data_IF_541312226370
#
_entry.id   IF_541312226370
#
_cell.length_a   1.000
_cell.length_b   1.000
_cell.length_c   1.000
_cell.angle_alpha   90.00
_cell.angle_beta   90.00
_cell.angle_gamma   90.00
#
_symmetry.space_group_name_H-M   'P 1'
#
loop_
_entity.id
_entity.type
_entity.pdbx_description
1 polymer ?
#
# COMPACT_ATOMS: atom_id res chain seq x y z
N UNK A 1 -67.93 -47.35 -15.95
CA UNK A 1 -67.61 -46.05 -15.34
C UNK A 1 -65.73 -46.06 -15.48
N UNK A 2 -65.44 -44.94 -16.70
CA UNK A 2 -64.09 -44.18 -16.33
C UNK A 2 -62.85 -45.38 -15.58
N UNK A 3 -61.50 -45.32 -16.35
CA UNK A 3 -60.57 -43.89 -16.50
C UNK A 3 -59.79 -45.26 -17.99
N UNK A 4 -59.74 -44.35 -18.82
CA UNK A 4 -58.19 -44.41 -19.92
C UNK A 4 -56.98 -43.68 -18.87
N UNK A 5 -56.08 -44.31 -19.01
CA UNK A 5 -54.41 -43.77 -18.81
C UNK A 5 -53.58 -43.64 -20.04
N UNK A 6 -52.93 -42.45 -20.42
CA UNK A 6 -52.53 -42.12 -21.50
C UNK A 6 -50.66 -41.74 -21.08
N UNK A 7 -50.33 -43.15 -21.35
CA UNK A 7 -48.82 -43.11 -21.07
C UNK A 7 -48.38 -41.65 -22.95
N UNK A 8 -47.68 -40.51 -22.24
CA UNK A 8 -47.30 -39.86 -22.88
C UNK A 8 -45.61 -40.16 -22.86
N UNK A 9 -44.96 -41.31 -23.83
CA UNK A 9 -43.39 -40.90 -23.76
C UNK A 9 -42.54 -39.61 -24.38
N UNK A 10 -41.91 -39.04 -23.25
CA UNK A 10 -41.59 -38.13 -23.79
C UNK A 10 -39.91 -38.39 -23.67
N UNK A 11 -39.89 -38.35 -25.48
CA UNK A 11 -38.27 -38.35 -25.64
C UNK A 11 -37.42 -37.41 -25.45
N UNK A 12 -36.78 -37.49 -24.49
CA UNK A 12 -35.60 -36.13 -24.25
C UNK A 12 -34.93 -36.11 -25.26
N UNK A 13 -34.59 -34.78 -25.54
CA UNK A 13 -33.56 -34.76 -26.75
C UNK A 13 -31.95 -34.15 -26.49
N UNK A 14 -31.32 -34.77 -25.99
CA UNK A 14 -29.94 -34.24 -25.64
C UNK A 14 -29.30 -33.84 -26.48
N UNK A 15 -29.18 -32.58 -25.55
CA UNK A 15 -28.19 -31.38 -26.74
C UNK A 15 -26.43 -32.17 -26.36
N UNK A 16 -26.11 -31.66 -27.41
CA UNK A 16 -24.80 -31.46 -27.07
C UNK A 16 -24.28 -30.58 -26.87
N UNK A 17 -23.49 -31.22 -25.03
CA UNK A 17 -22.80 -30.38 -24.61
C UNK A 17 -21.66 -29.73 -25.59
N UNK A 18 -20.98 -28.70 -25.58
CA UNK A 18 -20.18 -28.53 -26.39
C UNK A 18 -18.95 -28.41 -25.67
N UNK A 19 -17.94 -29.03 -25.89
CA UNK A 19 -16.85 -29.22 -25.30
C UNK A 19 -16.11 -27.61 -25.12
N UNK A 20 -15.92 -27.38 -23.66
CA UNK A 20 -15.58 -26.30 -23.15
C UNK A 20 -14.43 -26.30 -23.75
N UNK A 21 -14.02 -24.88 -24.16
CA UNK A 21 -12.29 -24.79 -24.87
C UNK A 21 -11.50 -24.90 -24.04
N UNK A 22 -10.46 -25.74 -24.59
CA UNK A 22 -9.39 -25.67 -23.64
C UNK A 22 -8.56 -24.77 -23.16
N UNK A 23 -8.59 -24.18 -21.95
CA UNK A 23 -7.72 -23.56 -21.19
C UNK A 23 -6.39 -22.85 -22.19
N UNK A 24 -6.58 -21.60 -22.70
CA UNK A 24 -5.50 -21.02 -23.67
C UNK A 24 -3.80 -21.38 -22.76
N UNK A 25 -3.11 -21.57 -23.09
CA UNK A 25 -1.73 -21.44 -22.35
C UNK A 25 -1.43 -20.16 -21.92
N UNK A 26 -1.05 -19.77 -20.88
CA UNK A 26 -0.76 -18.26 -20.42
C UNK A 26 -0.05 -18.14 -21.89
N UNK A 27 0.36 -16.68 -21.99
CA UNK A 27 1.55 -16.04 -22.90
C UNK A 27 3.01 -16.52 -22.25
N UNK A 28 3.62 -16.90 -22.90
CA UNK A 28 5.17 -17.12 -22.61
C UNK A 28 5.40 -15.77 -22.26
N UNK A 29 5.81 -15.38 -20.97
CA UNK A 29 6.84 -14.19 -20.54
C UNK A 29 8.00 -14.01 -20.92
N UNK A 30 8.73 -13.34 -21.32
CA UNK A 30 9.99 -12.88 -21.45
C UNK A 30 10.42 -11.83 -20.56
N UNK A 31 11.83 -11.85 -19.93
CA UNK A 31 12.30 -10.73 -18.59
C UNK A 31 13.41 -9.93 -19.31
N UNK A 32 13.13 -8.55 -19.57
CA UNK A 32 14.21 -8.34 -20.14
C UNK A 32 15.43 -7.24 -19.32
N UNK A 33 16.06 -6.87 -18.61
CA UNK A 33 16.59 -6.53 -17.68
C UNK A 33 16.75 -5.06 -17.98
N UNK A 34 16.17 -4.25 -17.28
CA UNK A 34 15.82 -2.53 -17.50
C UNK A 34 17.13 -1.65 -16.85
N UNK A 35 18.03 -2.07 -15.65
CA UNK A 35 18.54 -1.65 -14.80
C UNK A 35 19.06 -2.55 -13.85
N UNK A 36 20.40 -2.31 -13.29
CA UNK A 36 20.89 -3.73 -12.10
C UNK A 36 21.77 -2.17 -11.22
N UNK A 37 22.20 -2.79 -10.20
CA UNK A 37 23.09 -1.92 -9.28
C UNK A 37 21.86 -1.48 -7.60
N UNK A 38 20.82 -2.36 -7.28
CA UNK A 38 20.31 -2.11 -6.51
C UNK A 38 20.72 -2.87 -5.46
N UNK A 39 20.67 -2.35 -4.16
CA UNK A 39 20.44 -3.26 -3.08
C UNK A 39 18.99 -3.52 -1.99
N UNK A 40 19.03 -4.42 -1.81
CA UNK A 40 17.71 -4.78 -1.54
C UNK A 40 16.15 -3.94 -1.89
N UNK A 41 15.99 -4.05 -3.55
CA UNK A 41 14.78 -3.49 -3.52
C UNK A 41 14.08 -3.67 -3.15
N UNK A 42 12.63 -2.73 -2.64
CA UNK A 42 11.67 -3.07 -2.21
C UNK A 42 10.29 -2.70 -3.26
N UNK A 43 10.48 -1.40 -3.03
CA UNK A 43 8.87 -0.99 -4.10
C UNK A 43 9.92 -0.15 -5.01
N UNK A 44 9.22 -0.39 -6.43
CA UNK A 44 9.16 0.72 -8.04
C UNK A 44 7.90 1.16 -8.22
N UNK A 45 8.25 2.46 -8.31
CA UNK A 45 7.21 3.40 -9.13
C UNK A 45 7.32 4.10 -9.60
N UNK A 46 6.30 5.08 -10.02
CA UNK A 46 6.87 6.51 -11.19
C UNK A 46 5.67 7.75 -10.42
N UNK A 47 6.50 8.89 -10.68
CA UNK A 47 5.26 10.18 -10.36
C UNK A 47 4.71 10.63 -11.61
N UNK A 48 4.38 10.07 -12.57
CA UNK A 48 3.20 10.58 -13.54
C UNK A 48 3.80 10.60 -14.44
N UNK A 49 5.63 11.03 -14.25
CA UNK A 49 6.46 10.74 -15.52
C UNK A 49 7.31 9.86 -15.72
N UNK A 50 8.39 9.73 -16.82
CA UNK A 50 8.98 8.55 -17.36
C UNK A 50 9.82 7.92 -16.05
N UNK A 51 10.49 8.89 -15.13
CA UNK A 51 11.27 8.22 -14.09
C UNK A 51 10.75 7.39 -13.41
N UNK A 52 11.62 5.96 -13.32
CA UNK A 52 11.30 4.91 -11.73
C UNK A 52 12.23 5.44 -10.80
N UNK A 53 11.12 5.41 -9.36
CA UNK A 53 11.71 5.41 -8.60
C UNK A 53 11.90 4.26 -7.97
N UNK A 54 12.59 3.64 -7.19
CA UNK A 54 13.52 2.17 -6.66
C UNK A 54 13.78 2.97 -5.34
N UNK A 55 13.02 2.14 -4.27
CA UNK A 55 12.95 2.01 -2.71
C UNK A 55 13.68 0.69 -2.46
N UNK A 56 14.94 1.37 -1.72
CA UNK A 56 16.17 0.26 -1.19
C UNK A 56 15.81 0.18 0.40
N UNK A 57 16.33 -0.84 0.97
CA UNK A 57 15.66 -1.30 1.98
C UNK A 57 16.14 -0.23 3.38
N UNK A 58 17.40 0.26 2.92
CA UNK A 58 18.64 0.74 3.81
C UNK A 58 17.61 2.19 3.65
N UNK A 59 16.98 3.09 3.67
CA UNK A 59 16.63 4.04 3.36
C UNK A 59 17.16 5.15 2.37
N UNK A 60 17.61 4.61 1.32
CA UNK A 60 17.72 5.42 -0.13
C UNK A 60 15.96 5.20 -1.44
N UNK A 61 16.27 5.94 -2.13
CA UNK A 61 14.89 5.85 -2.71
C UNK A 61 16.46 6.78 -4.26
N UNK A 62 16.40 5.60 -5.54
CA UNK A 62 16.93 5.66 -6.27
C UNK A 62 15.93 6.12 -7.89
N UNK A 63 16.64 6.67 -8.69
CA UNK A 63 16.27 7.10 -9.75
C UNK A 63 16.53 5.90 -11.19
N UNK A 64 15.81 5.68 -12.03
CA UNK A 64 15.98 4.84 -13.15
C UNK A 64 15.09 6.23 -14.09
N UNK A 65 16.16 6.66 -14.99
CA UNK A 65 15.69 7.01 -15.82
C UNK A 65 14.77 6.31 -17.31
N UNK A 66 14.43 7.19 -18.14
CA UNK A 66 13.59 6.14 -19.05
C UNK A 66 14.05 5.49 -20.12
N UNK A 67 15.41 5.85 -20.13
CA UNK A 67 16.46 5.36 -20.91
C UNK A 67 17.08 3.73 -20.32
N UNK A 68 16.92 3.56 -19.00
CA UNK A 68 17.56 2.22 -18.15
C UNK A 68 18.44 2.70 -17.02
N UNK A 69 19.29 4.28 -17.23
CA UNK A 69 20.11 5.10 -17.17
C UNK A 69 19.79 4.76 -15.03
N UNK A 70 20.47 4.32 -13.99
CA UNK A 70 20.45 4.86 -12.89
C UNK A 70 20.93 5.93 -12.54
N UNK A 71 20.44 7.10 -11.87
CA UNK A 71 21.10 8.39 -11.29
C UNK A 71 22.29 8.27 -10.13
N UNK A 72 23.40 8.83 -10.15
CA UNK A 72 24.64 8.27 -9.17
C UNK A 72 23.65 8.87 -7.52
N UNK A 73 23.25 9.85 -7.86
CA UNK A 73 22.59 10.76 -6.31
C UNK A 73 21.10 10.24 -6.55
N UNK A 74 21.11 9.32 -4.84
CA UNK A 74 19.68 9.22 -4.53
C UNK A 74 18.53 10.49 -4.75
N UNK A 75 17.59 10.13 -5.04
CA UNK A 75 16.31 11.41 -4.67
C UNK A 75 16.28 11.53 -3.42
N UNK A 76 16.26 10.80 -2.62
CA UNK A 76 16.40 10.99 -0.82
C UNK A 76 16.91 9.42 0.14
N UNK A 77 17.51 10.28 0.84
CA UNK A 77 18.18 9.62 1.69
C UNK A 77 18.00 9.67 2.91
N UNK A 78 17.64 8.51 3.58
CA UNK A 78 17.03 8.58 5.10
C UNK A 78 17.81 7.64 6.07
N UNK A 79 18.39 7.15 5.39
CA UNK A 79 19.16 5.69 6.22
C UNK A 79 19.98 6.34 7.86
N UNK A 80 19.96 7.60 7.75
CA UNK A 80 19.98 7.98 8.97
C UNK A 80 18.87 7.36 10.05
N UNK A 81 17.90 7.39 9.79
CA UNK A 81 16.49 7.15 10.70
C UNK A 81 15.66 5.83 10.28
N UNK A 82 16.46 5.10 9.62
CA UNK A 82 16.45 3.79 9.69
C UNK A 82 16.86 2.33 10.38
N UNK A 83 16.73 1.44 10.07
CA UNK A 83 17.35 0.16 10.12
C UNK A 83 16.78 -0.73 8.81
N UNK A 84 18.27 -1.73 8.77
CA UNK A 84 17.34 -2.60 7.93
C UNK A 84 17.56 -4.20 8.44
N UNK A 85 17.46 -4.44 10.21
CA UNK A 85 17.13 -5.69 11.16
C UNK A 85 15.62 -6.06 10.62
N UNK A 86 15.63 -7.34 10.46
CA UNK A 86 14.54 -8.05 10.03
C UNK A 86 13.95 -7.48 8.70
N UNK A 87 12.63 -7.09 9.48
CA UNK A 87 11.66 -6.29 8.10
C UNK A 87 11.48 -5.37 7.89
N UNK A 88 12.51 -4.28 8.69
CA UNK A 88 12.47 -2.67 9.10
C UNK A 88 13.50 -2.05 7.97
N UNK A 89 12.83 -0.97 7.76
CA UNK A 89 13.78 -0.06 6.54
C UNK A 89 12.92 1.02 6.37
N UNK A 90 13.00 1.22 5.10
CA UNK A 90 12.01 1.97 4.05
C UNK A 90 11.33 1.22 3.16
N UNK A 91 10.43 1.32 3.26
CA UNK A 91 9.32 0.41 2.24
C UNK A 91 8.35 0.35 1.80
N UNK A 92 7.98 1.77 2.05
CA UNK A 92 7.14 2.60 1.08
C UNK A 92 7.53 4.01 0.26
N UNK A 93 6.74 3.96 -0.65
CA UNK A 93 6.93 5.50 -1.69
C UNK A 93 5.65 5.41 -2.49
N UNK A 94 4.67 6.52 -2.32
CA UNK A 94 3.74 7.22 -2.95
C UNK A 94 3.86 8.37 -3.29
N UNK A 95 3.92 8.97 -4.49
CA UNK A 95 3.55 9.97 -5.00
C UNK A 95 2.31 10.87 -4.97
N UNK A 96 1.76 12.22 -4.35
CA UNK A 96 0.64 12.54 -4.51
C UNK A 96 0.61 12.80 -6.12
N UNK A 97 -1.05 12.54 -6.30
CA UNK A 97 -1.72 12.55 -7.50
C UNK A 97 -1.81 13.56 -8.09
N UNK A 98 -1.27 14.76 -7.33
CA UNK A 98 -0.84 16.36 -8.18
C UNK A 98 0.67 16.88 -8.08
N UNK A 99 1.33 15.31 -7.97
CA UNK A 99 3.18 15.75 -8.02
C UNK A 99 3.43 16.85 -9.08
N UNK A 100 3.27 16.82 -10.14
CA UNK A 100 3.72 17.72 -11.27
C UNK A 100 3.09 19.21 -10.72
N UNK A 101 2.32 18.99 -10.07
CA UNK A 101 2.39 20.47 -9.47
C UNK A 101 2.47 21.47 -8.39
N UNK A 102 2.49 20.40 -7.52
CA UNK A 102 2.72 19.95 -5.86
C UNK A 102 4.27 19.79 -5.10
N UNK A 103 4.63 18.83 -5.90
CA UNK A 103 6.00 18.45 -5.89
C UNK A 103 5.93 17.35 -4.42
N UNK A 104 4.49 17.01 -3.85
CA UNK A 104 4.55 16.43 -2.75
C UNK A 104 4.85 14.77 -2.80
N UNK A 105 5.28 14.25 -2.34
CA UNK A 105 5.42 12.79 -1.97
C UNK A 105 5.61 12.29 -0.54
N UNK A 106 4.99 10.95 -0.23
CA UNK A 106 5.12 10.13 1.25
C UNK A 106 6.08 8.95 1.21
N UNK A 107 6.93 8.76 2.05
CA UNK A 107 7.29 7.53 2.06
C UNK A 107 6.42 6.95 3.82
N UNK A 108 6.83 5.50 3.72
CA UNK A 108 6.57 4.62 4.55
C UNK A 108 8.04 3.74 5.65
N UNK A 109 8.30 4.42 6.48
CA UNK A 109 9.24 3.87 7.53
C UNK A 109 9.60 3.36 9.06
N UNK A 110 10.26 2.67 8.94
CA UNK A 110 10.40 2.26 10.68
C UNK A 110 11.41 3.10 11.15
N UNK A 111 11.06 3.46 12.26
CA UNK A 111 12.10 4.69 12.81
C UNK A 111 13.23 3.84 13.50
N UNK A 112 14.35 4.19 14.17
CA UNK A 112 15.16 3.90 14.92
C UNK A 112 14.82 3.79 16.90
N UNK A 113 13.94 4.09 17.24
CA UNK A 113 13.49 4.04 18.30
C UNK A 113 13.73 2.89 19.11
N UNK A 114 13.75 2.91 20.25
CA UNK A 114 13.93 1.55 21.55
C UNK A 114 13.10 2.00 22.46
N UNK A 115 11.78 1.39 23.21
CA UNK A 115 11.75 0.19 22.44
C UNK A 115 10.69 -0.01 21.53
N UNK A 116 10.48 1.23 20.85
CA UNK A 116 9.37 0.89 19.61
C UNK A 116 9.95 1.29 18.62
N UNK A 117 9.94 0.46 17.75
CA UNK A 117 10.53 1.04 16.46
C UNK A 117 9.43 1.24 15.05
N UNK A 118 8.88 2.49 15.63
CA UNK A 118 7.74 3.05 14.93
C UNK A 118 7.13 2.93 13.31
N UNK A 119 6.13 2.55 12.82
CA UNK A 119 5.64 2.76 11.76
C UNK A 119 5.48 4.35 11.17
N UNK A 120 6.61 4.58 10.25
CA UNK A 120 6.15 6.23 10.61
C UNK A 120 5.74 6.43 9.05
N UNK A 121 5.00 7.37 8.91
CA UNK A 121 4.64 7.88 7.53
C UNK A 121 5.02 9.14 7.33
N UNK A 122 5.46 10.00 6.46
CA UNK A 122 6.31 11.15 6.47
C UNK A 122 5.81 11.37 5.14
N UNK A 123 5.55 12.50 5.24
CA UNK A 123 5.42 13.51 4.09
C UNK A 123 6.72 14.65 3.28
N UNK A 124 7.45 14.56 2.41
CA UNK A 124 7.97 15.60 1.76
C UNK A 124 7.86 16.26 0.51
N UNK A 125 8.53 17.46 0.27
CA UNK A 125 8.63 17.86 -1.19
C UNK A 125 9.54 17.63 -2.08
N UNK A 126 9.45 17.73 -3.65
CA UNK A 126 10.70 17.69 -4.41
C UNK A 126 11.85 18.79 -4.07
N UNK A 127 12.95 18.95 -4.22
CA UNK A 127 13.17 20.05 -4.48
C UNK A 127 13.62 21.41 -5.15
N UNK A 128 13.19 22.92 -5.11
CA UNK A 128 12.57 24.22 -5.58
C UNK A 128 13.60 23.98 -7.22
N UNK A 129 14.95 23.57 -6.92
CA UNK A 129 16.01 23.48 -7.70
C UNK A 129 16.76 22.47 -8.62
N UNK A 130 16.02 21.15 -8.02
CA UNK A 130 16.36 19.88 -8.84
C UNK A 130 15.15 19.35 -8.96
N UNK A 131 14.78 18.77 -9.55
CA UNK A 131 13.13 17.92 -10.00
C UNK A 131 14.00 16.19 -9.58
N UNK A 132 15.32 16.28 -9.68
CA UNK A 132 16.01 14.13 -9.29
C UNK A 132 16.24 14.72 -8.17
N UNK A 133 16.08 15.37 -6.54
CA UNK A 133 16.32 15.38 -5.67
C UNK A 133 15.26 15.89 -4.70
N UNK A 134 14.84 14.91 -3.42
CA UNK A 134 13.78 15.75 -2.69
C UNK A 134 14.17 16.75 -1.46
N UNK A 135 13.65 17.53 -1.14
CA UNK A 135 14.33 18.47 -0.08
C UNK A 135 14.19 17.50 1.26
N UNK A 136 15.42 17.60 1.47
CA UNK A 136 15.82 16.93 3.05
C UNK A 136 14.95 17.51 4.45
N UNK A 137 15.06 18.74 4.27
CA UNK A 137 14.77 19.79 5.42
C UNK A 137 12.83 19.82 4.90
N UNK A 138 11.78 19.44 4.64
CA UNK A 138 10.91 19.54 3.96
C UNK A 138 9.92 18.31 4.86
N UNK A 139 10.37 17.57 5.62
CA UNK A 139 10.07 16.47 6.43
C UNK A 139 8.63 17.04 7.15
N UNK A 140 7.40 16.03 7.15
CA UNK A 140 6.57 16.49 7.72
C UNK A 140 5.85 15.23 8.74
N UNK A 141 5.98 14.72 9.36
CA UNK A 141 5.17 13.24 10.03
C UNK A 141 3.63 13.74 9.65
N UNK A 142 3.41 12.63 9.26
CA UNK A 142 2.17 12.27 9.06
C UNK A 142 1.04 11.42 9.90
N UNK A 143 2.12 10.61 9.98
CA UNK A 143 1.23 9.29 11.03
C UNK A 143 2.32 8.67 11.74
N UNK A 144 2.28 8.20 12.92
CA UNK A 144 3.10 7.33 13.97
C UNK A 144 1.97 6.43 13.90
N UNK A 145 2.57 5.40 13.73
CA UNK A 145 2.03 3.86 15.25
C UNK A 145 3.07 3.15 15.76
N UNK A 146 2.87 2.78 16.57
CA UNK A 146 3.71 2.63 17.19
C UNK A 146 4.32 1.07 17.16
N UNK A 147 5.44 0.31 16.97
CA UNK A 147 5.45 -1.09 16.93
C UNK A 147 6.65 -1.75 17.83
N UNK A 148 6.27 -2.67 18.46
CA UNK A 148 7.01 -3.57 20.03
C UNK A 148 7.88 -4.42 18.98
N UNK A 149 7.79 -5.08 17.41
CA UNK A 149 8.17 -6.06 17.32
C UNK A 149 9.42 -5.83 16.15
N UNK A 150 10.34 -6.21 15.24
CA UNK A 150 11.13 -5.85 13.97
C UNK A 150 10.59 -6.28 12.55
N UNK A 151 8.86 -6.97 13.07
CA UNK A 151 8.74 -7.97 12.09
C UNK A 151 6.90 -7.33 11.56
N UNK A 152 6.52 -7.73 10.63
CA UNK A 152 5.08 -7.53 10.13
C UNK A 152 4.97 -6.15 10.23
N UNK A 153 5.78 -5.18 8.95
CA UNK A 153 5.68 -3.96 9.29
C UNK A 153 4.97 -3.26 8.01
N UNK A 154 4.32 -4.22 7.21
CA UNK A 154 3.71 -3.78 5.92
C UNK A 154 4.63 -3.14 5.57
N UNK A 155 4.05 -1.86 4.77
CA UNK A 155 4.43 -0.63 4.49
C UNK A 155 4.14 -0.31 3.10
N UNK A 156 3.29 -1.08 2.46
CA UNK A 156 3.32 -0.17 1.15
C UNK A 156 2.06 0.71 1.16
N UNK A 157 2.10 2.07 0.26
CA UNK A 157 1.52 2.73 0.30
C UNK A 157 0.93 2.82 -1.10
N UNK A 158 -0.41 3.36 -1.32
CA UNK A 158 -1.02 3.84 -3.11
C UNK A 158 -1.70 5.27 -2.87
N UNK A 159 -2.25 5.86 -3.46
CA UNK A 159 -3.26 6.67 -3.87
C UNK A 159 -4.48 5.91 -4.54
N UNK A 160 -5.45 5.81 -3.97
CA UNK A 160 -6.24 5.25 -4.03
C UNK A 160 -7.32 6.36 -5.23
N UNK A 161 -8.03 5.61 -6.37
CA UNK A 161 -9.27 6.67 -7.80
C UNK A 161 -9.65 7.30 -6.85
N UNK A 162 -9.92 7.48 -5.67
CA UNK A 162 -10.96 7.94 -4.85
C UNK A 162 -9.55 9.54 -4.56
N UNK A 163 -8.72 9.74 -4.51
CA UNK A 163 -8.14 10.84 -4.16
C UNK A 163 -7.04 10.26 -2.51
N UNK A 164 -7.61 9.59 -1.84
CA UNK A 164 -7.56 9.05 -0.67
C UNK A 164 -6.11 8.50 -0.43
N UNK A 165 -5.47 8.61 0.44
CA UNK A 165 -4.45 7.77 0.58
C UNK A 165 -4.01 6.54 1.64
N UNK A 166 -3.80 5.24 0.89
CA UNK A 166 -4.39 3.76 1.39
C UNK A 166 -2.22 3.48 2.07
N UNK A 167 -2.72 3.16 3.09
CA UNK A 167 -1.26 2.60 3.93
C UNK A 167 -1.95 0.91 4.34
N UNK A 168 -0.69 0.13 3.99
CA UNK A 168 -0.94 -1.35 5.05
C UNK A 168 0.20 -1.08 6.04
N UNK A 169 -0.47 -1.70 7.02
CA UNK A 169 0.04 -2.14 8.30
C UNK A 169 0.76 -3.23 8.59
N UNK A 170 0.86 -3.72 9.06
CA UNK A 170 1.09 -5.36 9.96
C UNK A 170 0.65 -5.45 11.25
N UNK A 171 0.32 -6.02 11.62
CA UNK A 171 -0.21 -6.50 13.11
C UNK A 171 0.78 -6.35 14.30
N UNK A 172 2.37 -6.30 13.64
CA UNK A 172 2.80 -5.57 14.31
C UNK A 172 3.58 -7.05 14.78
N UNK A 173 3.85 -8.00 14.52
CA UNK A 173 4.85 -9.27 14.24
C UNK A 173 4.01 -10.63 15.53
N UNK A 174 5.30 -11.36 15.47
CA UNK A 174 5.12 -12.76 15.92
C UNK A 174 4.39 -13.79 15.40
N UNK A 175 4.49 -14.83 15.57
CA UNK A 175 3.88 -16.02 15.33
C UNK A 175 2.27 -16.08 15.66
N UNK A 176 1.46 -16.44 15.05
CA UNK A 176 -0.21 -16.42 15.37
C UNK A 176 -0.83 -14.34 15.85
N UNK A 177 0.08 -13.77 15.64
CA UNK A 177 -0.83 -12.39 15.96
C UNK A 177 -0.84 -12.59 17.59
N UNK A 178 0.37 -12.82 18.56
CA UNK A 178 0.32 -12.98 19.63
C UNK A 178 -0.07 -11.73 20.77
N UNK A 179 -0.10 -10.43 20.03
CA UNK A 179 -0.60 -9.14 20.52
C UNK A 179 -1.94 -8.80 20.45
N UNK A 180 -2.47 -10.50 19.33
CA UNK A 180 -4.24 -9.48 19.14
C UNK A 180 -4.40 -8.30 18.42
N UNK A 181 -3.51 -7.51 18.19
CA UNK A 181 -3.72 -6.40 17.45
C UNK A 181 -4.58 -6.79 15.95
N UNK A 182 -4.67 -7.45 15.17
CA UNK A 182 -5.61 -7.19 14.04
C UNK A 182 -6.80 -7.30 14.16
N UNK A 183 -7.03 -7.73 15.13
CA UNK A 183 -8.78 -7.54 15.42
C UNK A 183 -8.80 -7.03 16.48
N UNK A 184 -8.04 -6.01 17.09
CA UNK A 184 -8.28 -4.67 17.67
C UNK A 184 -7.94 -3.67 16.96
N UNK A 185 -9.68 -2.82 16.75
CA UNK A 185 -10.19 -1.65 16.20
C UNK A 185 -9.56 -0.49 16.70
N UNK A 186 -8.66 -0.34 18.56
CA UNK A 186 -8.26 1.10 18.75
C UNK A 186 -6.46 1.35 18.41
N UNK A 187 -6.12 0.08 17.59
CA UNK A 187 -4.84 0.46 17.02
C UNK A 187 -4.71 0.33 15.12
N UNK A 188 -4.10 0.99 14.61
CA UNK A 188 -3.54 0.75 13.67
C UNK A 188 -2.66 -0.20 12.76
N UNK A 189 -2.81 -1.47 13.47
CA UNK A 189 -1.54 -2.18 13.56
C UNK A 189 -2.59 -3.62 12.77
N UNK A 190 -2.59 -4.33 11.88
CA UNK A 190 -2.69 -5.06 11.06
C UNK A 190 -4.04 -4.41 10.00
N UNK A 191 -3.81 -3.83 9.54
CA UNK A 191 -5.28 -2.95 8.73
C UNK A 191 -4.38 -2.26 7.33
N UNK A 192 -5.69 -1.88 6.35
CA UNK A 192 -5.37 -0.61 5.79
C UNK A 192 -5.87 0.24 6.43
N UNK A 193 -5.07 1.33 6.22
CA UNK A 193 -5.40 2.23 6.69
C UNK A 193 -5.97 3.74 5.54
N UNK A 194 -6.65 4.50 5.30
CA UNK A 194 -7.25 5.13 4.17
C UNK A 194 -6.79 6.83 5.14
N UNK A 195 -6.43 7.65 4.45
CA UNK A 195 -6.18 9.06 5.04
C UNK A 195 -6.54 9.96 3.99
N UNK A 196 -7.49 11.46 3.82
CA UNK A 196 -6.85 12.60 3.54
C UNK A 196 -5.91 13.07 3.58
N UNK A 197 -4.90 13.33 2.73
CA UNK A 197 -3.58 14.35 3.08
C UNK A 197 -3.63 15.71 2.37
N UNK A 198 -4.92 16.25 1.63
CA UNK A 198 -5.06 16.71 1.21
C UNK A 198 -5.84 17.99 2.19
N UNK A 199 -6.37 17.30 3.15
CA UNK A 199 -7.27 18.15 4.33
C UNK A 199 -6.28 18.98 4.97
N UNK A 200 -6.50 19.67 5.69
CA UNK A 200 -5.93 21.07 6.70
C UNK A 200 -6.78 20.63 8.05
N UNK A 201 -5.44 20.98 8.98
CA UNK A 201 -5.88 20.54 10.67
C UNK A 201 -7.26 21.22 10.75
N UNK A 202 -8.22 20.32 11.06
CA UNK A 202 -9.69 21.20 10.89
C UNK A 202 -9.48 21.34 12.99
N UNK A 203 -8.47 20.91 13.75
CA UNK A 203 -8.72 21.54 15.18
C UNK A 203 -9.34 19.89 15.70
N UNK A 204 -8.86 18.85 14.95
CA UNK A 204 -9.36 17.46 15.22
C UNK A 204 -8.68 16.89 16.68
N UNK A 205 -7.18 17.76 16.15
CA UNK A 205 -6.04 16.67 16.90
C UNK A 205 -4.96 15.84 15.86
N UNK A 206 -5.56 15.62 15.22
CA UNK A 206 -4.76 15.32 13.68
C UNK A 206 -3.81 15.76 12.75
N UNK A 207 -2.73 16.59 13.43
CA UNK A 207 -2.26 17.37 12.78
C UNK A 207 -1.71 17.65 11.18
N UNK A 208 -2.33 16.75 10.42
CA UNK A 208 -1.63 16.59 9.02
C UNK A 208 -2.52 15.79 8.18
N UNK A 209 -3.41 15.29 8.32
CA UNK A 209 -4.14 14.65 7.55
C UNK A 209 -6.13 15.10 8.24
N UNK A 210 -6.81 14.51 7.21
CA UNK A 210 -8.12 14.02 7.41
C UNK A 210 -8.96 12.84 7.33
N UNK A 211 -9.80 12.81 8.37
CA UNK A 211 -10.67 11.56 7.87
C UNK A 211 -11.59 11.49 7.03
N UNK A 212 -11.54 10.51 5.49
CA UNK A 212 -12.35 10.44 4.36
C UNK A 212 -13.87 10.32 5.29
N UNK A 213 -14.50 10.77 4.52
CA UNK A 213 -16.26 10.84 5.22
C UNK A 213 -16.81 9.68 5.45
N UNK A 214 -16.57 8.86 4.20
CA UNK A 214 -16.76 7.39 3.63
C UNK A 214 -16.12 6.25 4.41
N UNK A 215 -14.62 6.51 5.46
CA UNK A 215 -14.50 5.16 6.08
C UNK A 215 -15.83 4.58 6.70
N UNK A 216 -15.48 3.06 7.25
CA UNK A 216 -16.02 2.81 8.12
C UNK A 216 -16.22 3.01 9.62
N UNK A 217 -17.78 2.81 10.33
CA UNK A 217 -18.23 3.07 11.50
C UNK A 217 -17.89 2.08 12.03
N UNK A 218 -16.86 1.97 13.31
CA UNK A 218 -16.76 0.81 13.57
C UNK A 218 -17.10 1.02 15.11
N UNK A 219 -17.90 2.21 15.73
CA UNK A 219 -18.26 2.53 16.63
C UNK A 219 -18.63 1.22 17.69
N UNK A 220 -19.79 1.14 16.71
CA UNK A 220 -20.55 -0.47 17.62
C UNK A 220 -19.84 -1.66 17.82
N UNK A 221 -18.32 -2.03 17.55
CA UNK A 221 -17.30 -2.69 17.59
C UNK A 221 -16.51 -2.15 19.17
N UNK A 222 -15.88 -0.97 19.06
CA UNK A 222 -15.45 -0.43 20.40
C UNK A 222 -15.70 1.21 19.99
N UNK A 223 -15.99 1.90 21.22
CA UNK A 223 -16.31 3.98 20.76
C UNK A 223 -14.77 4.18 20.80
N UNK A 224 -13.82 3.71 20.75
CA UNK A 224 -12.12 4.07 21.23
C UNK A 224 -11.68 3.74 19.83
N UNK A 225 -12.35 3.33 18.80
CA UNK A 225 -11.77 2.75 17.30
C UNK A 225 -11.15 4.00 16.27
N UNK A 226 -10.12 3.54 15.89
CA UNK A 226 -9.62 4.27 14.83
C UNK A 226 -10.14 4.49 14.02
N UNK A 227 -10.35 5.61 13.66
CA UNK A 227 -11.47 6.41 12.39
C UNK A 227 -10.71 6.09 11.18
N UNK A 228 -9.01 6.10 11.26
CA UNK A 228 -8.00 6.08 9.71
C UNK A 228 -8.76 4.74 9.21
N UNK A 229 -9.24 3.74 9.52
CA UNK A 229 -9.43 2.09 9.11
C UNK A 229 -10.24 1.83 8.21
N UNK A 230 -9.88 1.52 7.14
CA UNK A 230 -10.55 1.20 5.43
C UNK A 230 -10.57 -0.35 6.06
N UNK A 231 -10.04 -1.10 6.42
CA UNK A 231 -9.93 -2.84 6.61
C UNK A 231 -9.46 -3.31 7.51
N UNK A 232 -9.64 -4.38 8.62
CA UNK A 232 -9.00 -4.69 9.87
C UNK A 232 -8.55 -6.08 9.40
N UNK A 233 -8.45 -6.69 10.26
CA UNK A 233 -7.48 -8.36 10.38
C UNK A 233 -7.00 -8.87 9.60
N UNK A 234 -6.30 -7.86 9.45
CA UNK A 234 -4.69 -8.75 8.26
C UNK A 234 -3.37 -8.62 9.49
N UNK A 235 -2.69 -9.48 8.80
CA UNK A 235 -1.34 -10.20 9.75
C UNK A 235 -0.34 -9.10 8.96
N UNK A 236 0.34 -9.77 7.77
CA UNK A 236 1.12 -8.58 7.20
C UNK A 236 1.05 -8.68 5.96
N UNK A 237 0.32 -7.37 5.46
CA UNK A 237 -0.39 -6.92 4.38
C UNK A 237 1.11 -6.20 3.41
N UNK A 238 1.66 -6.54 2.67
CA UNK A 238 2.62 -6.49 2.42
C UNK A 238 2.77 -5.44 0.98
N UNK A 239 1.60 -6.46 -0.17
CA UNK A 239 1.64 -5.72 -1.49
C UNK A 239 0.20 -5.64 -1.53
N UNK A 240 -0.62 -4.58 -2.13
CA UNK A 240 -2.02 -4.46 -2.55
C UNK A 240 -2.06 -3.22 -3.74
N UNK A 241 -2.91 -3.69 -4.51
CA UNK A 241 -3.01 -3.20 -5.97
C UNK A 241 -4.50 -2.57 -5.69
N UNK A 242 -5.01 -1.39 -6.40
CA UNK A 242 -6.07 -1.43 -7.15
C UNK A 242 -6.73 -1.55 -8.50
N UNK A 243 -8.13 -2.12 -8.46
CA UNK A 243 -8.16 -2.69 -9.77
C UNK A 243 -8.57 -1.62 -10.38
N UNK A 244 -7.86 -1.40 -12.31
CA UNK A 244 -7.69 -0.08 -13.08
C UNK A 244 -9.34 0.02 -13.43
N UNK A 245 -10.10 -1.01 -13.79
CA UNK A 245 -11.42 -1.12 -14.13
C UNK A 245 -12.32 -0.90 -13.38
N UNK A 246 -12.51 -1.12 -12.21
CA UNK A 246 -13.17 -1.29 -11.12
C UNK A 246 -13.55 -0.01 -9.86
N UNK A 247 -11.62 0.04 -9.53
CA UNK A 247 -11.28 0.74 -8.59
C UNK A 247 -11.26 0.32 -6.97
N UNK A 248 -12.01 -1.63 -7.44
CA UNK A 248 -11.77 -2.20 -6.09
C UNK A 248 -10.03 -2.32 -5.22
N UNK A 249 -10.19 -2.48 -4.32
CA UNK A 249 -8.72 -2.89 -3.50
C UNK A 249 -8.52 -4.31 -4.04
N UNK A 250 -7.15 -4.52 -3.89
CA UNK A 250 -6.81 -6.18 -3.86
C UNK A 250 -5.55 -6.02 -2.90
#
# INVERSE_FOLDING_TARGET
MKRLLWLALAAAVLAPVGAAAAPTEPPAIVLNPVADGFSDPLTLTHAGDDRLFVVENAGLIRIVEGDGTVLPTPFLDISDKTSTESERGLLGLAFHPDYAANGTFFIYYTGLGSPTFDSIVARYTVSAGDPNVANPDSEVIVLTEPQNRDNHNGGQMAFGPDGYLYIALGDGGGGGDPDQNAQDVTTLKGTITRIDVDGTDQGDGLPEYDIPPDNPDLSGVDPDYRPEICAYGLRNPWRFSFDSLTGDLY
#
